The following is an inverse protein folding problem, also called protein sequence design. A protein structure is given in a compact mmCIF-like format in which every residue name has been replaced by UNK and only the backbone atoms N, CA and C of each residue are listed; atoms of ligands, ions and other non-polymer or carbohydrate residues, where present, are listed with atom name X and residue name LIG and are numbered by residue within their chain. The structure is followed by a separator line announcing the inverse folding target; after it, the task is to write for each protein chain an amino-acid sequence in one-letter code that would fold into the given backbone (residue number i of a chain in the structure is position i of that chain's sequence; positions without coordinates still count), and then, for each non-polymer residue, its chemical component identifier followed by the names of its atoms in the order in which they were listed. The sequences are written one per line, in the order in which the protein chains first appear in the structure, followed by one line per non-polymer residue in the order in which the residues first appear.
data_IF_831027820948
#
_entry.id   IF_831027820948
#
_cell.length_a   1.000
_cell.length_b   1.000
_cell.length_c   1.000
_cell.angle_alpha   90.00
_cell.angle_beta   90.00
_cell.angle_gamma   90.00
#
_symmetry.space_group_name_H-M   'P 1'
#
loop_
_entity.id
_entity.type
_entity.pdbx_description
1 polymer ?
#
# COMPACT_ATOMS: atom_id res chain seq x y z
N UNK A 1 3.45 -4.57 -19.54
CA UNK A 1 4.93 -4.82 -18.45
C UNK A 1 4.12 -5.08 -17.32
N UNK A 2 4.16 -6.34 -16.78
CA UNK A 2 3.86 -6.77 -15.64
C UNK A 2 4.42 -8.13 -14.96
N UNK A 3 5.52 -7.75 -15.24
CA UNK A 3 7.30 -8.72 -14.22
C UNK A 3 6.84 -8.29 -13.13
N UNK A 4 6.09 -6.93 -12.38
CA UNK A 4 5.99 -6.51 -10.64
C UNK A 4 5.00 -7.61 -10.08
N UNK A 5 4.09 -8.35 -11.16
CA UNK A 5 3.62 -9.16 -10.69
C UNK A 5 3.77 -10.75 -10.21
N UNK A 6 5.11 -10.66 -10.96
CA UNK A 6 5.81 -11.96 -10.70
C UNK A 6 4.57 -13.33 -11.28
N UNK A 7 4.28 -12.79 -12.64
CA UNK A 7 3.79 -13.89 -13.51
C UNK A 7 4.27 -15.48 -13.57
N UNK A 8 3.69 -16.55 -13.03
CA UNK A 8 4.10 -18.04 -13.61
C UNK A 8 3.33 -18.68 -14.18
N UNK A 9 3.72 -19.22 -15.51
CA UNK A 9 2.75 -20.13 -16.07
C UNK A 9 3.32 -21.04 -16.44
N UNK A 10 2.70 -22.52 -15.42
CA UNK A 10 3.19 -24.05 -15.33
C UNK A 10 2.45 -24.72 -16.57
N UNK A 11 2.78 -24.76 -17.41
CA UNK A 11 2.30 -25.26 -18.29
C UNK A 11 1.60 -26.81 -18.18
N UNK A 12 -0.08 -26.82 -18.93
CA UNK A 12 -0.47 -28.31 -19.07
C UNK A 12 -0.02 -29.74 -19.40
N UNK A 13 0.01 -30.28 -18.98
CA UNK A 13 0.42 -31.81 -19.24
C UNK A 13 0.17 -33.14 -19.55
N UNK A 14 -1.29 -33.48 -19.99
CA UNK A 14 -2.42 -34.03 -20.44
C UNK A 14 -2.17 -35.78 -20.25
N UNK A 15 -0.82 -35.75 -21.02
CA UNK A 15 -0.59 -36.99 -21.12
C UNK A 15 0.39 -37.43 -19.72
N UNK A 16 0.62 -37.23 -18.89
CA UNK A 16 0.93 -37.40 -17.59
C UNK A 16 0.36 -38.62 -16.89
N UNK A 17 1.28 -39.14 -16.18
CA UNK A 17 0.56 -40.85 -15.16
C UNK A 17 1.16 -40.40 -14.25
N UNK A 18 0.36 -41.07 -13.62
CA UNK A 18 -1.16 -41.40 -12.73
C UNK A 18 -2.17 -40.24 -13.32
N UNK A 19 -1.53 -39.33 -13.04
CA UNK A 19 -2.93 -38.53 -13.45
C UNK A 19 -2.35 -37.00 -14.41
N UNK A 20 -3.15 -36.43 -15.49
CA UNK A 20 -2.12 -35.08 -15.95
C UNK A 20 -2.38 -34.13 -15.15
N UNK A 21 -1.32 -33.28 -15.72
CA UNK A 21 -0.77 -31.95 -14.87
C UNK A 21 -1.72 -30.77 -15.41
N UNK A 22 -2.50 -29.98 -14.61
CA UNK A 22 -3.00 -28.88 -15.26
C UNK A 22 -2.51 -27.51 -15.68
N UNK A 23 -2.95 -26.90 -16.12
CA UNK A 23 -2.93 -25.38 -16.23
C UNK A 23 -2.80 -24.70 -15.14
N UNK A 24 -1.75 -24.62 -14.56
CA UNK A 24 -1.70 -23.38 -13.33
C UNK A 24 -0.93 -22.53 -13.39
N UNK A 25 -1.93 -21.03 -12.92
CA UNK A 25 -1.24 -19.44 -13.30
C UNK A 25 -1.44 -19.09 -11.97
N UNK A 26 -0.35 -18.55 -11.58
CA UNK A 26 -0.43 -17.62 -10.77
C UNK A 26 0.49 -16.05 -10.77
N UNK A 27 0.02 -15.06 -10.14
CA UNK A 27 0.14 -13.88 -10.05
C UNK A 27 0.49 -13.07 -8.91
N UNK A 28 1.27 -12.31 -7.87
CA UNK A 28 0.67 -11.19 -7.15
C UNK A 28 -0.41 -10.37 -7.03
N UNK A 29 -1.27 -9.81 -6.19
CA UNK A 29 -1.72 -8.96 -5.95
C UNK A 29 -1.35 -8.46 -4.98
N UNK A 30 -2.56 -7.09 -4.68
CA UNK A 30 -2.21 -6.63 -3.35
C UNK A 30 -2.98 -7.06 -2.25
N UNK A 31 -2.49 -6.92 -1.51
CA UNK A 31 -3.03 -7.34 -0.21
C UNK A 31 -4.10 -6.54 0.81
N UNK A 32 -4.38 -5.36 0.30
CA UNK A 32 -5.26 -4.55 0.68
C UNK A 32 -4.64 -3.53 1.64
N UNK A 33 -5.30 -2.72 1.83
CA UNK A 33 -4.87 -1.50 2.32
C UNK A 33 -3.79 -1.33 4.00
N UNK A 34 -2.99 -0.83 3.63
CA UNK A 34 -1.53 -0.56 4.49
C UNK A 34 -2.10 0.54 5.33
N UNK A 35 -1.85 0.64 6.57
CA UNK A 35 -1.37 1.34 7.42
C UNK A 35 0.30 1.80 7.59
N UNK A 36 0.72 3.75 7.58
CA UNK A 36 2.17 3.42 7.45
C UNK A 36 2.61 4.67 9.06
N UNK A 37 3.38 4.53 9.29
CA UNK A 37 3.77 5.12 10.69
C UNK A 37 4.88 5.98 10.06
N UNK A 38 5.27 7.06 9.78
CA UNK A 38 5.98 8.26 10.11
C UNK A 38 7.13 8.18 10.62
N UNK A 39 8.78 7.79 10.45
CA UNK A 39 9.80 8.18 11.23
C UNK A 39 9.59 9.83 11.36
N UNK A 40 9.99 10.14 12.54
CA UNK A 40 10.46 11.26 13.07
C UNK A 40 12.06 11.73 12.65
N UNK A 41 12.98 10.96 12.54
CA UNK A 41 14.38 11.62 11.80
C UNK A 41 14.65 11.90 10.18
N UNK A 42 13.41 11.18 9.54
CA UNK A 42 13.31 11.35 8.07
C UNK A 42 12.22 11.67 7.76
N UNK A 43 11.49 12.99 7.88
CA UNK A 43 9.93 13.72 7.57
C UNK A 43 10.10 13.66 6.46
N UNK A 44 10.80 13.41 5.30
CA UNK A 44 10.02 13.13 3.96
C UNK A 44 10.33 11.24 3.44
N UNK A 45 11.51 10.83 3.10
CA UNK A 45 11.74 10.00 3.16
C UNK A 45 11.44 8.72 3.79
N UNK A 46 10.91 8.82 4.73
CA UNK A 46 9.70 7.33 6.06
C UNK A 46 9.32 7.88 6.49
N UNK A 47 8.34 8.81 5.56
CA UNK A 47 7.03 9.54 6.15
C UNK A 47 5.83 9.37 5.42
N UNK A 48 5.10 10.29 5.05
CA UNK A 48 3.89 10.01 4.24
C UNK A 48 4.33 9.95 3.18
N UNK A 49 4.89 10.39 2.32
CA UNK A 49 5.23 9.83 0.87
C UNK A 49 6.56 8.98 1.00
N UNK A 50 7.09 8.20 2.12
CA UNK A 50 8.12 7.51 2.09
C UNK A 50 8.13 6.24 1.62
N UNK A 51 9.24 5.14 1.62
CA UNK A 51 9.54 4.10 1.35
C UNK A 51 8.66 2.74 1.14
N UNK A 52 7.84 3.45 2.41
CA UNK A 52 6.42 2.23 2.73
C UNK A 52 5.24 2.71 2.11
N UNK A 53 4.60 4.09 2.12
CA UNK A 53 4.23 4.51 1.10
C UNK A 53 4.63 4.39 -0.19
N UNK A 54 5.41 4.80 -1.02
CA UNK A 54 5.61 4.40 -2.21
C UNK A 54 5.77 2.82 -2.50
N UNK A 55 5.77 2.13 -1.67
CA UNK A 55 6.26 0.33 -2.19
C UNK A 55 4.81 -0.15 -2.04
N UNK A 56 4.00 0.51 -1.29
CA UNK A 56 2.78 0.01 -1.16
C UNK A 56 2.06 0.32 -2.23
N UNK A 57 1.71 1.70 -2.48
CA UNK A 57 0.82 2.06 -3.67
C UNK A 57 1.44 1.41 -4.90
N UNK A 58 2.70 1.21 -5.14
CA UNK A 58 2.91 0.23 -6.40
C UNK A 58 2.81 -0.78 -6.38
N UNK A 59 2.27 -1.71 -5.50
CA UNK A 59 1.81 -3.23 -5.11
C UNK A 59 0.47 -2.85 -5.73
N UNK A 60 -0.27 -1.72 -5.80
CA UNK A 60 -1.73 -1.50 -5.56
C UNK A 60 -3.12 -1.60 -4.42
N UNK A 61 -1.66 -1.31 -3.19
CA UNK A 61 -2.32 -1.16 -1.82
C UNK A 61 -3.01 0.36 -1.88
N UNK A 62 -3.88 0.73 -1.19
CA UNK A 62 -4.52 1.93 -0.53
C UNK A 62 -3.85 1.62 0.52
N UNK A 63 -3.26 3.44 1.02
CA UNK A 63 -2.28 3.76 2.35
C UNK A 63 -3.16 4.55 2.81
N UNK A 64 -3.02 4.25 4.56
CA UNK A 64 -3.59 5.22 5.63
C UNK A 64 -2.34 5.62 6.21
N UNK A 65 -1.48 7.04 6.48
CA UNK A 65 -1.06 7.32 6.77
C UNK A 65 -1.55 7.74 8.18
N UNK A 66 -0.75 7.26 9.40
CA UNK A 66 -0.56 7.83 10.68
C UNK A 66 0.77 9.12 11.25
N UNK A 67 -0.15 9.65 10.89
CA UNK A 67 1.15 11.24 11.17
C UNK A 67 1.73 11.66 11.87
N UNK A 68 3.34 11.65 11.33
CA UNK A 68 3.87 11.61 13.11
C UNK A 68 3.96 12.97 13.43
N UNK A 69 3.68 13.55 15.14
CA UNK A 69 3.38 14.78 15.74
C UNK A 69 4.60 15.53 15.59
N UNK A 70 5.54 15.16 15.34
CA UNK A 70 7.07 15.81 15.23
C UNK A 70 6.72 16.91 13.86
N UNK A 71 6.32 16.54 13.04
CA UNK A 71 6.20 16.96 11.43
C UNK A 71 4.96 17.22 11.10
N UNK A 72 3.69 17.67 11.25
CA UNK A 72 2.04 17.54 11.16
C UNK A 72 2.30 18.49 9.99
N UNK A 73 2.68 19.84 9.74
CA UNK A 73 2.98 20.21 8.36
C UNK A 73 3.34 19.70 7.59
N UNK A 74 4.82 19.06 7.46
CA UNK A 74 5.23 18.48 6.86
C UNK A 74 4.79 17.51 6.20
N UNK A 75 3.72 16.84 6.84
CA UNK A 75 2.95 15.11 6.55
C UNK A 75 1.77 15.83 5.43
N UNK A 76 1.12 17.20 6.19
CA UNK A 76 0.10 17.52 5.31
C UNK A 76 0.38 18.43 4.14
N UNK A 77 0.98 18.96 3.92
CA UNK A 77 2.20 19.63 2.37
C UNK A 77 1.71 18.11 1.80
N UNK A 78 2.96 17.39 2.10
CA UNK A 78 2.75 16.22 1.57
C UNK A 78 1.53 15.29 0.78
N UNK A 79 0.58 15.03 1.58
CA UNK A 79 -0.85 14.77 1.33
C UNK A 79 -1.68 16.05 0.34
N UNK A 80 -1.25 17.07 0.30
CA UNK A 80 -2.10 18.00 -0.87
C UNK A 80 -1.24 17.66 -1.42
N UNK A 81 0.10 17.55 -1.90
CA UNK A 81 0.55 17.22 -3.14
C UNK A 81 0.16 15.91 -3.90
N UNK A 82 -0.31 14.70 -2.90
CA UNK A 82 -0.61 13.24 -3.08
C UNK A 82 -2.29 13.28 -4.30
N UNK A 83 -2.91 14.26 -3.14
CA UNK A 83 -4.16 14.63 -3.42
C UNK A 83 -4.76 15.29 -5.00
N UNK A 84 -3.91 16.12 -4.91
CA UNK A 84 -3.35 16.81 -6.41
C UNK A 84 -3.29 15.91 -7.82
N UNK A 85 -1.85 14.94 -6.73
CA UNK A 85 -1.99 14.01 -8.21
C UNK A 85 -2.96 12.89 -8.28
N UNK A 86 -3.71 12.60 -7.18
CA UNK A 86 -5.04 11.91 -7.27
C UNK A 86 -5.83 12.52 -8.30
N UNK A 87 -6.34 13.77 -7.84
CA UNK A 87 -7.38 14.18 -8.80
C UNK A 87 -6.65 14.50 -10.42
N UNK A 88 -5.36 14.82 -10.61
CA UNK A 88 -4.65 15.00 -12.21
C UNK A 88 -4.86 13.52 -12.88
N UNK A 89 -4.88 11.81 -12.32
CA UNK A 89 -5.05 10.78 -12.70
C UNK A 89 -6.54 10.32 -12.85
N UNK A 90 -7.20 11.12 -12.30
CA UNK A 90 -8.94 11.15 -12.52
C UNK A 90 -8.41 9.58 -11.24
N UNK A 91 -8.36 9.49 -10.27
CA UNK A 91 -8.06 8.33 -9.27
C UNK A 91 -8.96 9.29 -8.09
N UNK A 92 -9.46 7.54 -7.21
CA UNK A 92 -10.43 7.91 -5.97
C UNK A 92 -9.47 8.46 -5.03
N UNK A 93 -9.70 9.20 -4.36
CA UNK A 93 -8.85 10.39 -3.46
C UNK A 93 -8.68 9.31 -1.99
N UNK A 94 -9.40 8.15 -1.95
CA UNK A 94 -9.60 7.30 -0.85
C UNK A 94 -7.85 6.20 -1.12
N UNK A 95 -7.11 6.30 -2.17
CA UNK A 95 -6.02 5.37 -2.21
C UNK A 95 -5.66 5.81 -1.19
N UNK A 96 -5.05 7.34 -0.71
CA UNK A 96 -4.51 7.77 -0.13
C UNK A 96 -5.02 8.60 1.11
N UNK A 97 -4.94 8.55 2.47
CA UNK A 97 -5.19 8.87 3.34
C UNK A 97 -3.97 9.35 4.88
N UNK A 98 -4.29 10.55 4.97
CA UNK A 98 -3.06 10.85 6.49
C UNK A 98 -4.15 11.22 7.51
N UNK A 99 -3.77 10.45 8.07
CA UNK A 99 -4.78 10.67 9.59
C UNK A 99 -3.67 11.64 10.85
N UNK A 100 -4.23 12.49 11.28
CA UNK A 100 -2.89 13.15 12.38
C UNK A 100 -3.94 13.55 13.58
N UNK A 101 -2.74 13.73 14.86
CA UNK A 101 -3.01 12.70 16.07
C UNK A 101 -1.83 12.61 17.21
N UNK A 102 -2.51 12.94 18.13
CA UNK A 102 -1.11 13.71 19.21
C UNK A 102 -1.82 12.12 20.05
N UNK A 103 -3.52 12.04 20.09
CA UNK A 103 -3.23 10.55 20.96
C UNK A 103 -2.88 9.29 20.30
N UNK A 104 -2.48 8.33 21.62
CA UNK A 104 -2.01 7.11 21.12
C UNK A 104 -3.11 5.61 20.31
N UNK A 105 -4.17 6.30 20.58
CA UNK A 105 -5.24 5.19 20.59
C UNK A 105 -6.25 5.76 19.33
N UNK A 106 -5.58 6.69 18.68
CA UNK A 106 -5.52 6.43 17.09
C UNK A 106 -4.83 5.52 16.42
N UNK A 107 -3.65 5.65 16.65
CA UNK A 107 -2.70 4.45 16.11
C UNK A 107 -3.16 3.25 16.74
N UNK A 108 -3.33 3.23 18.18
CA UNK A 108 -3.71 1.51 18.24
C UNK A 108 -5.10 1.08 17.33
N UNK A 109 -6.29 1.79 17.18
CA UNK A 109 -7.38 1.77 16.75
C UNK A 109 -6.82 1.77 15.39
N UNK A 110 -6.01 2.15 14.37
CA UNK A 110 -5.94 1.67 13.14
C UNK A 110 -4.89 0.56 13.11
N UNK A 111 -3.80 0.26 13.60
CA UNK A 111 -3.24 -1.33 13.37
C UNK A 111 -4.52 -2.61 13.64
N UNK A 112 -5.50 -1.74 14.49
CA UNK A 112 -6.13 -3.30 14.70
C UNK A 112 -7.38 -3.48 14.21
N UNK A 113 -7.90 -2.08 12.87
CA UNK A 113 -8.82 -2.20 12.46
C UNK A 113 -9.05 -3.41 11.29
N UNK A 114 -10.08 -3.88 10.96
CA UNK A 114 -9.90 -5.20 10.67
C UNK A 114 -9.95 -5.58 8.75
N UNK A 115 -9.98 -3.91 8.45
CA UNK A 115 -9.81 -3.86 7.23
C UNK A 115 -8.21 -3.36 7.09
N UNK A 116 -7.34 -3.30 8.05
CA UNK A 116 -6.04 -2.70 7.65
C UNK A 116 -5.37 -4.34 7.43
N UNK A 117 -4.60 -4.77 6.43
CA UNK A 117 -3.86 -5.91 5.94
C UNK A 117 -2.14 -5.91 6.00
N UNK A 118 -1.33 -4.90 6.71
CA UNK A 118 -0.30 -4.60 7.07
C UNK A 118 -0.49 -3.12 7.74
#
# INVERSE_FOLDING_TARGET
SGSYHQAIFDTPNPERQPLPKPDIRRQQIAIGPVAVFGASNFPLAFSAAGGDTASALAAGCPVIVKGHTAHPGTSQIVAECIENALNKEDLPSAIFTLLQGNKRELGQALVTHPKIKA
#
